data_IF_270283239755
#
_entry.id   IF_270283239755
#
_cell.length_a   1.000
_cell.length_b   1.000
_cell.length_c   1.000
_cell.angle_alpha   90.00
_cell.angle_beta   90.00
_cell.angle_gamma   90.00
#
_symmetry.space_group_name_H-M   'P 1'
#
loop_
_entity.id
_entity.type
_entity.pdbx_description
1 polymer ?
2 non-polymer ?
3 non-polymer ?
4 water ?
#
# COMPACT_ATOMS: atom_id res chain seq x y z
N UNK A 1 2.24 14.81 -4.86
CA UNK A 1 0.76 14.87 -4.63
C UNK A 1 0.42 15.57 -3.29
N UNK A 2 -0.87 15.85 -3.06
CA UNK A 2 -1.31 16.33 -1.76
C UNK A 2 -2.09 15.16 -1.12
N UNK A 3 -1.31 14.13 -0.79
CA UNK A 3 -1.85 12.89 -0.31
C UNK A 3 -2.61 13.02 0.99
N UNK A 4 -2.08 13.87 1.87
CA UNK A 4 -2.71 14.14 3.16
C UNK A 4 -4.07 14.84 2.99
N UNK A 5 -4.24 15.63 1.93
CA UNK A 5 -5.54 16.27 1.65
C UNK A 5 -6.60 15.22 1.23
N UNK A 6 -6.18 14.15 0.59
CA UNK A 6 -7.15 13.11 0.22
C UNK A 6 -7.56 12.30 1.45
N UNK A 7 -8.72 11.69 1.36
CA UNK A 7 -9.23 10.94 2.50
C UNK A 7 -8.46 9.70 2.90
N UNK A 8 -8.94 9.08 3.96
CA UNK A 8 -8.27 7.90 4.50
C UNK A 8 -8.53 6.59 3.80
N UNK A 9 -9.48 6.57 2.87
CA UNK A 9 -9.84 5.30 2.21
C UNK A 9 -9.11 5.06 0.91
N UNK A 10 -8.05 4.29 0.94
CA UNK A 10 -7.33 3.91 -0.24
C UNK A 10 -7.75 2.50 -0.61
N UNK A 11 -7.76 2.26 -1.91
CA UNK A 11 -8.32 0.99 -2.47
C UNK A 11 -7.47 0.43 -3.56
N UNK A 12 -7.03 -0.82 -3.38
CA UNK A 12 -6.30 -1.52 -4.40
C UNK A 12 -7.30 -1.93 -5.55
N UNK A 13 -6.81 -1.80 -6.78
CA UNK A 13 -7.51 -2.20 -7.99
C UNK A 13 -6.50 -2.83 -8.92
N UNK A 14 -6.67 -4.11 -9.24
CA UNK A 14 -5.75 -4.81 -10.13
C UNK A 14 -5.69 -4.08 -11.47
N UNK A 15 -4.49 -3.87 -12.01
CA UNK A 15 -4.32 -3.01 -13.18
C UNK A 15 -4.71 -3.72 -14.50
N UNK A 16 -4.88 -5.03 -14.48
CA UNK A 16 -5.52 -5.76 -15.61
C UNK A 16 -7.04 -5.69 -15.70
N UNK A 17 -7.69 -4.81 -14.93
CA UNK A 17 -9.13 -4.70 -14.92
C UNK A 17 -9.57 -3.25 -15.12
N UNK A 18 -9.27 -2.65 -16.28
CA UNK A 18 -9.54 -1.23 -16.54
C UNK A 18 -11.02 -0.83 -16.56
N UNK A 19 -11.88 -1.82 -16.80
CA UNK A 19 -13.34 -1.65 -16.77
C UNK A 19 -13.83 -1.35 -15.34
N UNK A 20 -12.95 -1.60 -14.37
CA UNK A 20 -13.22 -1.29 -12.97
C UNK A 20 -12.54 -0.02 -12.45
N UNK A 21 -11.67 0.60 -13.25
CA UNK A 21 -10.90 1.75 -12.74
C UNK A 21 -11.80 2.90 -12.34
N UNK A 22 -12.77 3.24 -13.20
CA UNK A 22 -13.66 4.35 -12.92
C UNK A 22 -14.47 4.14 -11.65
N UNK A 23 -14.95 2.91 -11.41
CA UNK A 23 -15.80 2.63 -10.23
C UNK A 23 -14.94 2.70 -8.91
N UNK A 24 -13.72 2.18 -9.02
CA UNK A 24 -12.72 2.27 -7.91
C UNK A 24 -12.46 3.72 -7.51
N UNK A 25 -12.26 4.60 -8.49
CA UNK A 25 -11.95 5.98 -8.25
C UNK A 25 -13.10 6.75 -7.65
N UNK A 26 -14.34 6.35 -7.96
CA UNK A 26 -15.49 7.06 -7.40
C UNK A 26 -15.81 6.51 -6.04
N UNK A 27 -15.47 5.26 -5.79
CA UNK A 27 -15.67 4.63 -4.47
C UNK A 27 -14.61 5.05 -3.39
N UNK A 28 -13.40 5.39 -3.84
CA UNK A 28 -12.22 5.60 -2.94
C UNK A 28 -11.68 7.00 -2.86
N UNK A 29 -10.95 7.33 -1.81
CA UNK A 29 -10.21 8.59 -1.77
C UNK A 29 -9.00 8.56 -2.70
N UNK A 30 -8.31 7.43 -2.68
CA UNK A 30 -7.19 7.21 -3.52
C UNK A 30 -7.23 5.78 -3.98
N UNK A 31 -6.86 5.60 -5.25
CA UNK A 31 -6.76 4.28 -5.82
C UNK A 31 -5.31 3.88 -6.00
N UNK A 32 -4.99 2.68 -5.56
CA UNK A 32 -3.75 2.06 -5.88
C UNK A 32 -3.93 1.09 -7.02
N UNK A 33 -3.49 1.44 -8.22
CA UNK A 33 -3.49 0.50 -9.34
C UNK A 33 -2.34 -0.43 -9.18
N UNK A 34 -2.63 -1.72 -9.23
CA UNK A 34 -1.69 -2.72 -8.83
C UNK A 34 -1.08 -3.51 -9.96
N UNK A 35 0.24 -3.54 -10.04
CA UNK A 35 0.96 -4.36 -11.01
C UNK A 35 1.56 -5.62 -10.37
N UNK A 36 1.52 -5.73 -9.03
CA UNK A 36 2.09 -6.91 -8.34
C UNK A 36 0.95 -7.88 -8.05
N UNK A 37 0.62 -8.24 -6.82
CA UNK A 37 -0.08 -9.55 -6.58
C UNK A 37 -1.52 -9.61 -7.02
N UNK A 38 -2.15 -8.48 -7.19
CA UNK A 38 -3.48 -8.47 -7.75
C UNK A 38 -3.53 -8.92 -9.18
N UNK A 39 -2.38 -9.08 -9.85
CA UNK A 39 -2.33 -9.46 -11.27
C UNK A 39 -1.44 -10.69 -11.51
N UNK A 40 -1.99 -11.74 -12.16
CA UNK A 40 -1.22 -12.97 -12.44
C UNK A 40 -0.04 -12.70 -13.37
N UNK A 41 1.04 -13.49 -13.26
CA UNK A 41 2.22 -13.36 -14.14
C UNK A 41 1.84 -13.08 -15.60
N UNK A 42 0.89 -13.86 -16.15
CA UNK A 42 0.55 -13.84 -17.58
C UNK A 42 -0.23 -12.61 -17.98
N UNK A 43 -0.93 -12.02 -17.02
CA UNK A 43 -1.70 -10.82 -17.33
C UNK A 43 -0.95 -9.46 -17.03
N UNK A 44 0.30 -9.51 -16.55
CA UNK A 44 1.03 -8.26 -16.23
C UNK A 44 1.28 -7.36 -17.47
N UNK A 45 1.77 -7.90 -18.61
CA UNK A 45 1.83 -7.13 -19.86
C UNK A 45 0.53 -6.41 -20.15
N UNK A 46 -0.59 -7.07 -19.96
CA UNK A 46 -1.89 -6.45 -20.24
C UNK A 46 -2.25 -5.33 -19.23
N UNK A 47 -1.90 -5.56 -17.98
CA UNK A 47 -2.05 -4.54 -16.94
C UNK A 47 -1.28 -3.27 -17.31
N UNK A 48 -0.09 -3.45 -17.82
CA UNK A 48 0.77 -2.33 -18.15
C UNK A 48 0.19 -1.54 -19.32
N UNK A 49 -0.46 -2.21 -20.29
CA UNK A 49 -1.13 -1.46 -21.37
C UNK A 49 -2.33 -0.73 -20.81
N UNK A 50 -3.07 -1.41 -19.94
CA UNK A 50 -4.25 -0.77 -19.34
C UNK A 50 -3.85 0.47 -18.53
N UNK A 51 -2.72 0.37 -17.85
CA UNK A 51 -2.23 1.48 -17.06
C UNK A 51 -2.02 2.74 -17.96
N UNK A 52 -1.49 2.51 -19.17
CA UNK A 52 -1.29 3.58 -20.18
C UNK A 52 -2.57 4.03 -20.89
N UNK A 53 -3.45 3.10 -21.26
CA UNK A 53 -4.58 3.53 -22.10
C UNK A 53 -5.84 3.93 -21.32
N UNK A 54 -5.91 3.60 -20.02
CA UNK A 54 -7.04 4.02 -19.18
C UNK A 54 -6.63 4.82 -17.95
N UNK A 55 -6.42 6.14 -18.11
CA UNK A 55 -5.86 6.98 -17.05
C UNK A 55 -6.83 7.34 -15.96
N UNK A 56 -6.29 7.49 -14.76
CA UNK A 56 -7.02 8.04 -13.62
C UNK A 56 -6.38 9.34 -13.17
N UNK A 57 -7.08 10.11 -12.37
CA UNK A 57 -6.54 11.35 -11.85
C UNK A 57 -5.23 11.07 -11.07
N UNK A 58 -4.12 11.67 -11.52
CA UNK A 58 -2.83 11.42 -10.89
C UNK A 58 -2.72 12.06 -9.52
N UNK A 59 -3.57 13.00 -9.15
CA UNK A 59 -3.56 13.58 -7.80
C UNK A 59 -4.17 12.60 -6.80
N UNK A 60 -4.86 11.56 -7.29
CA UNK A 60 -5.63 10.59 -6.47
C UNK A 60 -5.35 9.11 -6.81
N UNK A 61 -4.23 8.84 -7.46
CA UNK A 61 -3.87 7.50 -7.86
C UNK A 61 -2.40 7.18 -7.65
N UNK A 62 -2.12 6.03 -7.07
CA UNK A 62 -0.75 5.57 -6.98
C UNK A 62 -0.61 4.22 -7.61
N UNK A 63 0.57 3.88 -7.99
CA UNK A 63 0.78 2.61 -8.68
C UNK A 63 1.64 1.68 -7.87
N UNK A 64 1.08 0.51 -7.53
CA UNK A 64 1.97 -0.49 -6.89
C UNK A 64 2.76 -1.23 -7.91
N UNK A 65 4.06 -1.02 -7.90
CA UNK A 65 5.00 -1.68 -8.77
C UNK A 65 5.49 -3.02 -8.20
N UNK A 66 6.41 -3.67 -8.86
CA UNK A 66 6.97 -4.91 -8.40
C UNK A 66 8.21 -4.66 -7.59
N UNK A 67 8.78 -5.71 -7.01
CA UNK A 67 9.87 -5.54 -6.07
C UNK A 67 11.21 -5.19 -6.66
N UNK A 68 12.01 -4.54 -5.83
CA UNK A 68 13.38 -4.23 -6.11
C UNK A 68 14.13 -5.36 -6.79
N UNK A 69 14.87 -5.01 -7.83
CA UNK A 69 15.72 -5.96 -8.53
C UNK A 69 14.98 -6.92 -9.48
N UNK A 70 13.68 -6.89 -9.53
CA UNK A 70 12.98 -7.80 -10.42
C UNK A 70 12.86 -7.26 -11.86
N UNK A 71 12.79 -8.19 -12.80
CA UNK A 71 12.52 -7.81 -14.19
C UNK A 71 11.18 -7.17 -14.34
N UNK A 72 10.19 -7.67 -13.61
CA UNK A 72 8.89 -7.04 -13.57
C UNK A 72 8.93 -5.59 -13.17
N UNK A 73 9.75 -5.25 -12.17
CA UNK A 73 9.83 -3.83 -11.77
C UNK A 73 10.32 -2.95 -12.94
N UNK A 74 11.30 -3.44 -13.68
CA UNK A 74 11.87 -2.70 -14.79
C UNK A 74 10.86 -2.49 -15.87
N UNK A 75 10.06 -3.52 -16.15
CA UNK A 75 9.01 -3.43 -17.16
C UNK A 75 7.94 -2.44 -16.66
N UNK A 76 7.68 -2.40 -15.33
CA UNK A 76 6.65 -1.50 -14.76
C UNK A 76 7.07 -0.01 -14.92
N UNK A 77 8.36 0.26 -14.68
CA UNK A 77 8.85 1.62 -14.69
C UNK A 77 8.82 2.12 -16.15
N UNK A 78 9.10 1.19 -17.08
CA UNK A 78 8.94 1.49 -18.55
C UNK A 78 7.52 1.85 -18.89
N UNK A 79 6.56 1.08 -18.41
CA UNK A 79 5.16 1.42 -18.64
C UNK A 79 4.73 2.73 -17.98
N UNK A 80 5.26 3.04 -16.80
CA UNK A 80 4.87 4.26 -16.09
C UNK A 80 5.33 5.56 -16.80
N UNK A 81 6.40 5.44 -17.56
CA UNK A 81 6.98 6.58 -18.33
C UNK A 81 5.94 7.20 -19.25
N UNK A 82 5.06 6.33 -19.75
CA UNK A 82 3.91 6.71 -20.56
C UNK A 82 2.71 7.25 -19.83
N UNK A 83 2.78 7.46 -18.52
CA UNK A 83 1.64 7.95 -17.77
C UNK A 83 1.98 9.25 -17.10
N UNK A 84 0.97 9.81 -16.47
CA UNK A 84 1.09 11.01 -15.68
C UNK A 84 1.32 10.70 -14.17
N UNK A 85 1.51 9.43 -13.83
CA UNK A 85 1.61 9.05 -12.41
C UNK A 85 2.95 9.46 -11.86
N UNK A 86 2.95 9.96 -10.64
CA UNK A 86 4.16 10.40 -9.97
C UNK A 86 4.57 9.58 -8.76
N UNK A 87 3.67 8.74 -8.26
CA UNK A 87 3.86 8.15 -6.93
C UNK A 87 3.67 6.63 -7.05
N UNK A 88 4.67 5.89 -6.58
CA UNK A 88 4.66 4.46 -6.63
C UNK A 88 4.68 3.87 -5.21
N UNK A 89 4.14 2.67 -5.09
CA UNK A 89 4.19 1.85 -3.88
C UNK A 89 5.11 0.67 -4.16
N UNK A 90 6.16 0.56 -3.34
CA UNK A 90 7.22 -0.38 -3.47
C UNK A 90 6.93 -1.53 -2.48
N UNK A 91 6.54 -2.68 -3.01
CA UNK A 91 6.38 -3.86 -2.12
C UNK A 91 7.70 -4.36 -1.65
N UNK A 92 7.66 -5.11 -0.54
CA UNK A 92 8.85 -5.71 -0.05
C UNK A 92 10.01 -4.77 0.12
N UNK A 93 9.71 -3.56 0.56
CA UNK A 93 10.71 -2.51 0.64
C UNK A 93 11.65 -2.89 1.75
N UNK A 94 12.95 -2.98 1.44
CA UNK A 94 13.95 -3.55 2.38
C UNK A 94 15.11 -2.67 2.66
N UNK A 95 15.29 -1.58 1.88
CA UNK A 95 16.39 -0.69 2.08
C UNK A 95 16.11 0.72 1.56
N UNK A 96 16.80 1.67 2.14
CA UNK A 96 16.82 3.03 1.59
C UNK A 96 17.22 3.02 0.15
N UNK A 97 18.23 2.20 -0.17
CA UNK A 97 18.70 2.11 -1.52
C UNK A 97 17.59 1.71 -2.52
N UNK A 98 16.66 0.83 -2.16
CA UNK A 98 15.55 0.44 -3.03
C UNK A 98 14.57 1.58 -3.25
N UNK A 99 14.46 2.47 -2.28
CA UNK A 99 13.63 3.65 -2.40
C UNK A 99 14.37 4.69 -3.28
N UNK A 100 15.61 5.01 -2.93
CA UNK A 100 16.44 6.00 -3.70
C UNK A 100 16.46 5.69 -5.16
N UNK A 101 16.51 4.42 -5.52
CA UNK A 101 16.68 4.10 -6.92
C UNK A 101 15.39 4.39 -7.72
N UNK A 102 14.28 4.70 -7.05
CA UNK A 102 13.04 5.03 -7.71
C UNK A 102 12.89 6.56 -7.94
N UNK A 103 13.79 7.37 -7.42
CA UNK A 103 13.77 8.84 -7.65
C UNK A 103 13.86 9.02 -9.17
N UNK A 104 13.22 10.05 -9.72
CA UNK A 104 12.57 11.15 -8.96
C UNK A 104 11.13 10.94 -8.62
N UNK A 105 10.64 9.71 -8.65
CA UNK A 105 9.27 9.53 -8.23
C UNK A 105 9.06 9.57 -6.67
N UNK A 106 7.88 9.90 -6.21
CA UNK A 106 7.52 9.77 -4.77
C UNK A 106 7.20 8.27 -4.49
N UNK A 107 7.58 7.82 -3.31
CA UNK A 107 7.47 6.39 -2.95
C UNK A 107 6.72 6.16 -1.63
N UNK A 108 5.73 5.30 -1.66
CA UNK A 108 5.16 4.68 -0.47
C UNK A 108 5.81 3.27 -0.35
N UNK A 109 6.57 3.09 0.74
CA UNK A 109 7.38 1.89 0.99
C UNK A 109 6.47 0.98 1.78
N UNK A 110 6.20 -0.17 1.20
CA UNK A 110 5.36 -1.16 1.88
C UNK A 110 6.29 -2.22 2.50
N UNK A 111 6.34 -2.22 3.83
CA UNK A 111 7.28 -3.02 4.57
C UNK A 111 6.51 -4.25 5.01
N UNK A 112 6.99 -5.37 4.54
CA UNK A 112 6.38 -6.68 4.75
C UNK A 112 7.38 -7.84 4.79
N UNK A 113 8.58 -7.56 5.29
CA UNK A 113 9.59 -8.55 5.53
C UNK A 113 10.35 -8.07 6.77
N UNK A 114 11.08 -9.02 7.39
CA UNK A 114 11.92 -8.70 8.54
C UNK A 114 12.94 -7.62 8.24
N UNK A 115 13.63 -7.72 7.10
CA UNK A 115 14.63 -6.74 6.76
C UNK A 115 14.02 -5.35 6.66
N UNK A 116 12.84 -5.27 6.08
CA UNK A 116 12.17 -3.98 5.97
C UNK A 116 11.86 -3.44 7.37
N UNK A 117 11.50 -4.30 8.32
CA UNK A 117 11.12 -3.83 9.65
C UNK A 117 12.38 -3.32 10.34
N UNK A 118 13.47 -4.07 10.23
CA UNK A 118 14.71 -3.71 10.90
C UNK A 118 15.25 -2.40 10.33
N UNK A 119 15.06 -2.21 9.01
CA UNK A 119 15.50 -1.01 8.34
C UNK A 119 14.40 0.07 8.18
N UNK A 120 13.31 0.03 8.95
CA UNK A 120 12.19 0.95 8.77
C UNK A 120 12.54 2.43 8.83
N UNK A 121 13.40 2.79 9.77
CA UNK A 121 13.73 4.19 9.92
C UNK A 121 14.57 4.65 8.76
N UNK A 122 15.49 3.82 8.25
CA UNK A 122 16.29 4.18 7.12
C UNK A 122 15.44 4.36 5.84
N UNK A 123 14.43 3.51 5.75
CA UNK A 123 13.52 3.54 4.62
C UNK A 123 12.69 4.76 4.70
N UNK A 124 12.18 5.06 5.89
CA UNK A 124 11.32 6.22 6.06
C UNK A 124 12.08 7.50 5.76
N UNK A 125 13.34 7.56 6.17
CA UNK A 125 14.14 8.76 6.02
C UNK A 125 14.55 9.06 4.58
N UNK A 126 14.59 8.05 3.69
CA UNK A 126 15.05 8.19 2.32
C UNK A 126 14.30 9.33 1.64
N UNK A 127 15.05 10.10 0.86
CA UNK A 127 14.45 11.29 0.25
C UNK A 127 13.16 11.07 -0.56
N UNK A 128 13.02 10.02 -1.39
CA UNK A 128 11.76 9.83 -2.12
C UNK A 128 10.57 9.44 -1.29
N UNK A 129 10.78 8.93 -0.07
CA UNK A 129 9.65 8.44 0.68
C UNK A 129 8.63 9.53 1.05
N UNK A 130 7.34 9.25 0.78
CA UNK A 130 6.24 10.08 1.21
C UNK A 130 5.30 9.33 2.08
N UNK A 131 5.47 8.02 2.19
CA UNK A 131 4.62 7.23 3.02
C UNK A 131 5.23 5.88 3.38
N UNK A 132 4.74 5.31 4.47
CA UNK A 132 5.12 3.97 4.87
C UNK A 132 3.87 3.15 5.13
N UNK A 133 3.87 1.95 4.58
CA UNK A 133 2.77 1.01 4.82
C UNK A 133 3.34 -0.30 5.40
N UNK A 134 2.52 -1.15 5.99
CA UNK A 134 3.00 -2.46 6.38
C UNK A 134 1.99 -3.53 5.88
N UNK A 135 2.46 -4.78 5.75
CA UNK A 135 1.57 -5.89 5.37
C UNK A 135 1.95 -7.12 6.19
N UNK A 136 0.97 -7.80 6.74
CA UNK A 136 1.25 -8.86 7.69
C UNK A 136 1.41 -10.18 6.96
N UNK A 137 0.71 -10.34 5.82
CA UNK A 137 0.72 -11.62 5.13
C UNK A 137 2.05 -12.00 4.65
N UNK A 138 2.71 -11.15 3.86
CA UNK A 138 4.01 -11.51 3.39
C UNK A 138 5.11 -11.44 4.47
N UNK A 139 4.88 -10.68 5.52
CA UNK A 139 5.82 -10.64 6.68
C UNK A 139 5.90 -12.06 7.25
N UNK A 140 4.74 -12.63 7.56
CA UNK A 140 4.67 -13.97 8.16
C UNK A 140 5.21 -14.98 7.13
N UNK A 141 4.81 -14.88 5.86
CA UNK A 141 5.33 -15.81 4.85
C UNK A 141 6.86 -15.79 4.74
N UNK A 142 7.45 -14.63 4.62
CA UNK A 142 8.86 -14.54 4.45
C UNK A 142 9.64 -14.87 5.74
N UNK A 143 9.06 -14.59 6.90
CA UNK A 143 9.64 -15.12 8.14
C UNK A 143 9.68 -16.66 8.24
N UNK A 144 8.87 -17.36 7.44
CA UNK A 144 8.79 -18.82 7.52
C UNK A 144 7.60 -19.32 8.30
N UNK A 145 6.64 -18.45 8.61
CA UNK A 145 5.48 -18.82 9.39
C UNK A 145 4.28 -19.24 8.58
N UNK A 146 3.14 -19.38 9.24
CA UNK A 146 1.93 -19.88 8.59
C UNK A 146 0.65 -19.08 8.83
N UNK A 147 0.64 -18.22 9.85
CA UNK A 147 -0.57 -17.54 10.29
C UNK A 147 -0.25 -16.16 10.84
N UNK A 148 -0.75 -15.06 10.26
CA UNK A 148 -0.57 -13.74 10.91
C UNK A 148 -1.47 -13.46 12.10
N UNK A 149 -2.59 -14.21 12.26
CA UNK A 149 -3.54 -13.97 13.31
C UNK A 149 -3.68 -15.19 14.21
N UNK A 150 -3.88 -14.95 15.48
CA UNK A 150 -4.13 -16.07 16.39
C UNK A 150 -5.61 -16.49 16.29
N UNK A 151 -5.98 -17.48 17.10
CA UNK A 151 -7.32 -18.08 16.97
C UNK A 151 -8.48 -17.05 17.23
N UNK A 152 -8.27 -16.18 18.22
CA UNK A 152 -9.25 -15.14 18.53
C UNK A 152 -9.22 -13.93 17.59
N UNK A 153 -8.37 -14.00 16.55
CA UNK A 153 -8.36 -13.04 15.44
C UNK A 153 -7.46 -11.83 15.56
N UNK A 154 -6.85 -11.63 16.73
CA UNK A 154 -5.87 -10.57 16.91
C UNK A 154 -4.64 -10.98 16.11
N UNK A 155 -3.90 -9.98 15.63
CA UNK A 155 -2.59 -10.23 15.04
C UNK A 155 -1.65 -10.87 16.10
N UNK A 156 -0.75 -11.72 15.63
CA UNK A 156 0.29 -12.27 16.45
C UNK A 156 1.24 -11.15 16.78
N UNK A 157 2.01 -11.33 17.81
CA UNK A 157 2.86 -10.25 18.33
C UNK A 157 3.79 -9.61 17.31
N UNK A 158 4.42 -10.43 16.45
CA UNK A 158 5.43 -9.84 15.56
C UNK A 158 4.76 -8.87 14.57
N UNK A 159 3.54 -9.18 14.12
CA UNK A 159 2.81 -8.29 13.26
C UNK A 159 2.51 -7.01 14.02
N UNK A 160 2.04 -7.13 15.25
CA UNK A 160 1.71 -5.93 16.05
C UNK A 160 2.97 -5.06 16.27
N UNK A 161 4.11 -5.74 16.34
CA UNK A 161 5.46 -5.10 16.60
C UNK A 161 5.84 -4.27 15.32
N UNK A 162 5.72 -4.89 14.18
CA UNK A 162 5.97 -4.23 12.90
C UNK A 162 5.00 -3.09 12.66
N UNK A 163 3.73 -3.26 12.95
CA UNK A 163 2.78 -2.17 12.83
C UNK A 163 3.23 -0.89 13.52
N UNK A 164 3.58 -1.02 14.76
CA UNK A 164 4.06 0.14 15.58
C UNK A 164 5.38 0.67 15.03
N UNK A 165 6.28 -0.24 14.61
CA UNK A 165 7.53 0.16 14.05
C UNK A 165 7.32 1.05 12.85
N UNK A 166 6.46 0.64 11.95
CA UNK A 166 6.24 1.48 10.78
C UNK A 166 5.47 2.78 11.07
N UNK A 167 4.55 2.78 12.00
CA UNK A 167 3.85 4.03 12.41
C UNK A 167 4.88 5.04 12.95
N UNK A 168 5.70 4.56 13.84
CA UNK A 168 6.77 5.45 14.38
C UNK A 168 7.75 5.96 13.34
N UNK A 169 8.26 5.06 12.47
CA UNK A 169 9.21 5.43 11.49
C UNK A 169 8.60 6.46 10.56
N UNK A 170 7.34 6.26 10.12
CA UNK A 170 6.74 7.22 9.21
C UNK A 170 6.59 8.57 9.87
N UNK A 171 6.06 8.56 11.08
CA UNK A 171 5.80 9.78 11.80
C UNK A 171 7.09 10.53 12.20
N UNK A 172 8.15 9.81 12.47
CA UNK A 172 9.43 10.43 12.79
C UNK A 172 9.98 11.23 11.64
N UNK A 173 9.65 10.84 10.42
CA UNK A 173 10.14 11.52 9.23
C UNK A 173 9.07 12.28 8.45
N UNK A 174 7.95 12.56 9.09
CA UNK A 174 6.92 13.40 8.49
C UNK A 174 6.17 12.70 7.37
N UNK A 175 6.16 11.36 7.34
CA UNK A 175 5.57 10.60 6.19
C UNK A 175 4.16 10.21 6.49
N UNK A 176 3.34 9.97 5.45
CA UNK A 176 2.07 9.37 5.69
C UNK A 176 2.23 7.95 6.28
N UNK A 177 1.36 7.60 7.21
CA UNK A 177 1.33 6.21 7.77
C UNK A 177 0.08 5.45 7.28
N UNK A 178 0.29 4.34 6.59
CA UNK A 178 -0.81 3.49 6.04
C UNK A 178 -0.95 2.14 6.78
N UNK A 179 -2.11 1.89 7.34
CA UNK A 179 -2.40 0.66 8.08
C UNK A 179 -2.77 -0.45 7.10
N UNK A 180 -2.48 -1.65 7.51
CA UNK A 180 -2.55 -2.79 6.68
C UNK A 180 -3.99 -3.19 6.34
N UNK A 181 -4.07 -3.91 5.25
CA UNK A 181 -5.38 -4.37 4.68
C UNK A 181 -6.01 -5.34 5.64
N UNK A 182 -7.36 -5.27 5.72
CA UNK A 182 -8.13 -6.28 6.43
C UNK A 182 -8.61 -7.31 5.40
N UNK A 183 -8.01 -8.48 5.41
CA UNK A 183 -8.13 -9.43 4.31
C UNK A 183 -9.54 -10.08 4.30
N UNK A 184 -10.14 -10.21 5.47
CA UNK A 184 -11.51 -10.76 5.58
C UNK A 184 -12.52 -9.72 5.28
N UNK A 185 -12.87 -9.61 4.00
CA UNK A 185 -13.64 -8.45 3.53
C UNK A 185 -15.00 -8.30 4.21
N UNK A 186 -15.72 -9.41 4.38
CA UNK A 186 -17.04 -9.37 5.00
C UNK A 186 -17.00 -9.14 6.51
N UNK A 187 -15.81 -9.28 7.11
CA UNK A 187 -15.67 -9.00 8.54
C UNK A 187 -15.55 -7.50 8.76
N UNK A 188 -16.68 -6.80 8.66
CA UNK A 188 -16.75 -5.39 8.85
C UNK A 188 -16.52 -5.04 10.32
N UNK A 189 -16.85 -5.92 11.26
CA UNK A 189 -16.64 -5.66 12.70
C UNK A 189 -15.14 -5.51 12.96
N UNK A 190 -14.35 -6.45 12.43
CA UNK A 190 -12.89 -6.49 12.59
C UNK A 190 -12.26 -5.26 11.96
N UNK A 191 -12.67 -4.91 10.74
CA UNK A 191 -12.16 -3.72 10.05
C UNK A 191 -12.48 -2.45 10.85
N UNK A 192 -13.68 -2.36 11.41
CA UNK A 192 -14.08 -1.16 12.16
C UNK A 192 -13.15 -1.04 13.38
N UNK A 193 -12.93 -2.16 14.05
CA UNK A 193 -12.05 -2.18 15.22
C UNK A 193 -10.64 -1.72 14.87
N UNK A 194 -10.10 -2.21 13.75
CA UNK A 194 -8.74 -1.83 13.33
C UNK A 194 -8.65 -0.39 12.87
N UNK A 195 -9.63 0.05 12.10
CA UNK A 195 -9.59 1.40 11.55
C UNK A 195 -9.82 2.44 12.64
N UNK A 196 -10.67 2.16 13.63
CA UNK A 196 -10.88 3.13 14.70
C UNK A 196 -9.58 3.24 15.53
N UNK A 197 -8.98 2.10 15.79
CA UNK A 197 -7.67 2.07 16.46
C UNK A 197 -6.59 2.79 15.62
N UNK A 198 -6.56 2.51 14.33
CA UNK A 198 -5.61 3.17 13.45
C UNK A 198 -5.77 4.66 13.53
N UNK A 199 -7.01 5.12 13.38
CA UNK A 199 -7.26 6.56 13.49
C UNK A 199 -6.83 7.12 14.85
N UNK A 200 -7.09 6.41 15.94
CA UNK A 200 -6.82 6.91 17.24
C UNK A 200 -5.32 7.00 17.51
N UNK A 201 -4.50 6.16 16.87
CA UNK A 201 -3.07 6.17 17.13
C UNK A 201 -2.30 7.02 16.10
N UNK A 202 -2.99 7.54 15.09
CA UNK A 202 -2.40 8.46 14.15
C UNK A 202 -2.00 7.91 12.79
N UNK A 203 -2.50 6.75 12.45
CA UNK A 203 -2.44 6.32 11.06
C UNK A 203 -3.21 7.35 10.23
N UNK A 204 -2.78 7.56 9.00
CA UNK A 204 -3.47 8.54 8.10
C UNK A 204 -4.51 7.86 7.21
N UNK A 205 -4.27 6.60 6.98
CA UNK A 205 -4.95 5.83 5.93
C UNK A 205 -5.12 4.39 6.40
N UNK A 206 -6.24 3.77 6.07
CA UNK A 206 -6.31 2.31 6.09
C UNK A 206 -6.59 1.82 4.71
N UNK A 207 -5.76 0.92 4.21
CA UNK A 207 -5.81 0.48 2.87
C UNK A 207 -6.81 -0.67 2.78
N UNK A 208 -7.55 -0.63 1.70
CA UNK A 208 -8.70 -1.54 1.48
C UNK A 208 -8.51 -2.37 0.20
N UNK A 209 -9.15 -3.56 0.17
CA UNK A 209 -9.08 -4.44 -0.99
C UNK A 209 -10.43 -4.61 -1.71
N UNK A 210 -11.46 -3.99 -1.17
CA UNK A 210 -12.82 -4.06 -1.75
C UNK A 210 -13.56 -2.77 -1.45
N UNK A 211 -14.29 -2.23 -2.43
CA UNK A 211 -15.04 -0.99 -2.22
C UNK A 211 -15.97 -0.97 -0.98
N UNK A 212 -16.48 -2.11 -0.52
CA UNK A 212 -17.36 -2.10 0.64
C UNK A 212 -16.64 -1.64 1.93
N UNK A 213 -15.32 -1.81 1.94
CA UNK A 213 -14.52 -1.36 3.08
C UNK A 213 -14.38 0.17 3.23
N UNK A 214 -14.53 0.93 2.14
CA UNK A 214 -14.30 2.35 2.17
C UNK A 214 -15.17 3.13 3.15
N UNK A 215 -16.51 2.96 3.12
CA UNK A 215 -17.37 3.65 4.08
C UNK A 215 -16.99 3.41 5.55
N UNK A 216 -16.60 2.20 5.87
CA UNK A 216 -16.36 1.85 7.24
C UNK A 216 -15.04 2.55 7.67
N UNK A 217 -14.04 2.57 6.79
CA UNK A 217 -12.82 3.34 7.01
C UNK A 217 -13.11 4.80 7.12
N UNK A 218 -13.88 5.37 6.19
CA UNK A 218 -14.10 6.81 6.26
C UNK A 218 -14.84 7.17 7.55
N UNK A 219 -15.74 6.32 8.02
CA UNK A 219 -16.49 6.66 9.26
C UNK A 219 -15.58 6.55 10.52
N UNK A 220 -14.76 5.51 10.53
CA UNK A 220 -13.80 5.30 11.63
C UNK A 220 -12.84 6.48 11.82
N UNK A 221 -12.43 7.10 10.71
CA UNK A 221 -11.52 8.25 10.75
C UNK A 221 -12.22 9.64 10.89
N UNK A 222 -13.52 9.66 11.14
CA UNK A 222 -14.33 10.92 11.13
C UNK A 222 -13.86 12.14 11.98
N UNK A 223 -13.99 12.06 13.30
CA UNK A 223 -13.97 13.28 14.16
C UNK A 223 -13.37 14.50 13.45
X LIG B 1 -2.84 -8.13 24.82
X LIG B 1 -2.33 -9.14 23.88
X LIG B 1 -1.84 -7.94 25.97
X LIG B 1 -3.09 -6.80 24.10
X LIG B 1 -4.71 -9.74 26.49
X LIG B 1 -4.84 -8.91 27.71
X LIG B 1 -5.99 -10.49 26.12
X LIG B 1 -4.30 -8.69 25.32
X LIG B 1 -3.71 -12.36 26.02
X LIG B 1 -4.94 -12.53 25.24
X LIG B 1 -3.56 -13.43 27.10
X LIG B 1 -3.58 -10.87 26.67
X LIG C 1 1.80 -5.00 22.53
X LIG C 1 2.10 -5.02 21.33
X LIG C 1 2.07 -5.94 23.29
#
# INVERSE_FOLDING_TARGET
MNLRAAGPGWLFCPADAPEAFAAAAAAADVVILDLEDGVAAAQKPAARNALRDTPLDPERTVVRINAGGTADQARDLEALAGTAYTTVMLPKAESAAQVIELAPRDVIALVETARGAVCAAEIAAADPTVGMMWGAEDLIATLGGSSSRRADGAYRDVARHVRSTILLAASAFGRLALDAVHLDILDVEGLQEEARDAAAVGFDVTVCIHPSQIPVVRKAYAASHEKLAWARRVLAASRSERGAFAFEGQMVDSPVLTHAETMLRRAGEATSE
ATP PG O1G O2G O3G PB O1B O2B O3B PA O1A O2A O3A
FMT C O1 O2
#
